data_IF_749046384704
#
_entry.id   IF_749046384704
#
_cell.length_a   1.000
_cell.length_b   1.000
_cell.length_c   1.000
_cell.angle_alpha   90.00
_cell.angle_beta   90.00
_cell.angle_gamma   90.00
#
_symmetry.space_group_name_H-M   'P 1'
#
loop_
_entity.id
_entity.type
_entity.pdbx_description
1 polymer ?
#
# COMPACT_ATOMS: atom_id res chain seq x y z
N UNK A 1 11.33 -8.27 25.53
CA UNK A 1 11.37 -9.82 26.31
C UNK A 1 12.31 -10.46 26.23
N UNK A 2 13.05 -11.29 26.98
CA UNK A 2 13.91 -12.67 26.60
C UNK A 2 13.22 -13.85 26.15
N UNK A 3 13.42 -14.77 24.79
CA UNK A 3 12.70 -15.59 24.67
C UNK A 3 14.31 -17.03 24.01
N UNK A 4 13.91 -18.12 23.29
CA UNK A 4 14.37 -18.49 22.65
C UNK A 4 13.85 -18.30 21.03
N UNK A 5 15.42 -18.23 20.76
CA UNK A 5 15.74 -18.45 18.90
C UNK A 5 16.93 -19.23 18.63
N UNK A 6 16.54 -20.31 17.94
CA UNK A 6 17.51 -20.93 17.15
C UNK A 6 18.24 -21.69 18.14
N UNK A 7 17.93 -22.46 19.43
CA UNK A 7 18.25 -22.63 20.43
C UNK A 7 19.32 -21.95 21.02
N UNK A 8 18.88 -20.25 21.41
CA UNK A 8 19.81 -19.53 21.80
C UNK A 8 19.11 -18.67 22.46
N UNK A 9 19.44 -17.86 24.05
CA UNK A 9 18.23 -17.05 24.35
C UNK A 9 18.57 -15.68 23.94
N UNK A 10 18.02 -14.93 23.64
CA UNK A 10 18.00 -13.25 23.37
C UNK A 10 16.80 -12.72 23.59
N UNK A 11 17.49 -11.31 23.34
CA UNK A 11 16.48 -10.48 23.49
C UNK A 11 15.55 -10.07 22.37
N UNK A 12 14.27 -9.90 22.29
CA UNK A 12 13.29 -9.82 21.11
C UNK A 12 11.96 -9.44 21.36
N UNK A 13 11.32 -9.56 20.90
CA UNK A 13 9.80 -8.85 20.98
C UNK A 13 9.07 -10.24 20.57
N UNK A 14 7.76 -10.29 21.82
CA UNK A 14 6.69 -11.01 21.91
C UNK A 14 5.58 -9.60 21.04
N UNK A 15 4.86 -10.92 20.18
CA UNK A 15 3.81 -10.24 18.91
C UNK A 15 2.31 -10.96 18.60
N UNK A 16 1.29 -9.79 18.99
CA UNK A 16 -0.34 -10.10 18.42
C UNK A 16 -0.53 -9.40 17.71
N UNK A 17 -1.02 -10.04 16.31
CA UNK A 17 -1.55 -9.33 15.67
C UNK A 17 -2.49 -10.03 14.64
N UNK A 18 -3.79 -9.24 14.39
CA UNK A 18 -4.49 -9.53 13.49
C UNK A 18 -4.87 -8.98 12.51
N UNK A 19 -4.30 -8.70 11.26
CA UNK A 19 -3.73 -8.26 9.59
C UNK A 19 -5.22 -8.63 8.73
N UNK A 20 -6.05 -7.90 8.14
CA UNK A 20 -6.88 -7.90 7.33
C UNK A 20 -6.50 -7.70 5.54
N UNK A 21 -6.93 -8.33 4.50
CA UNK A 21 -6.24 -7.74 3.56
C UNK A 21 -4.87 -7.63 2.50
N UNK A 22 -4.25 -8.68 3.47
CA UNK A 22 -2.57 -8.42 3.48
C UNK A 22 -2.10 -8.76 1.67
N UNK A 23 -1.44 -7.88 0.88
CA UNK A 23 -1.34 -8.25 0.04
C UNK A 23 -0.36 -9.53 -0.36
N UNK A 24 0.09 -10.46 -0.83
CA UNK A 24 0.71 -11.41 -1.32
C UNK A 24 0.95 -12.49 0.16
N UNK A 25 0.11 -12.28 1.36
CA UNK A 25 -0.15 -13.10 2.25
C UNK A 25 0.08 -14.52 1.71
N UNK A 26 -0.93 -14.91 0.86
CA UNK A 26 -1.15 -16.20 0.80
C UNK A 26 -0.05 -17.24 0.41
N UNK A 27 1.15 -16.47 -0.33
CA UNK A 27 2.39 -17.28 -1.24
C UNK A 27 3.78 -16.50 -0.35
N UNK A 28 3.34 -15.44 0.54
CA UNK A 28 4.73 -15.02 1.40
C UNK A 28 5.20 -15.80 1.90
N UNK A 29 6.53 -15.86 2.03
CA UNK A 29 7.71 -16.73 2.60
C UNK A 29 8.12 -15.82 3.99
N UNK A 30 8.37 -14.05 3.90
CA UNK A 30 8.47 -13.19 4.85
C UNK A 30 7.47 -12.32 4.83
N UNK A 31 7.23 -11.94 5.60
CA UNK A 31 5.96 -10.88 6.10
C UNK A 31 6.86 -9.57 6.68
N UNK A 32 6.74 -8.55 5.88
CA UNK A 32 7.13 -6.91 6.47
C UNK A 32 5.69 -7.30 7.73
N UNK A 33 6.14 -6.67 8.71
CA UNK A 33 4.82 -6.25 9.71
C UNK A 33 5.42 -5.10 10.19
N UNK A 34 4.41 -4.47 10.48
CA UNK A 34 4.75 -2.90 11.20
C UNK A 34 3.70 -2.99 12.25
N UNK A 35 4.23 -2.71 13.83
CA UNK A 35 3.26 -2.89 15.14
C UNK A 35 3.90 -1.80 15.93
N UNK A 36 3.10 -1.81 17.31
CA UNK A 36 3.23 -0.35 18.13
C UNK A 36 4.19 -1.33 18.90
N UNK A 37 5.46 -0.90 19.41
CA UNK A 37 6.02 -1.62 20.10
C UNK A 37 6.43 -0.86 21.86
N UNK A 38 6.57 -1.63 22.97
CA UNK A 38 6.34 -1.01 24.01
C UNK A 38 7.61 -1.75 24.46
N UNK A 39 7.82 -1.17 25.85
CA UNK A 39 8.84 -1.86 26.67
C UNK A 39 8.41 -1.65 27.99
N UNK A 40 7.28 -2.16 28.69
CA UNK A 40 7.32 -1.76 30.05
C UNK A 40 8.44 -2.25 31.61
N UNK A 41 9.37 -3.14 30.94
CA UNK A 41 10.23 -3.50 31.48
C UNK A 41 12.14 -2.69 31.43
N UNK A 42 11.81 -1.77 30.69
CA UNK A 42 12.77 -0.80 30.53
C UNK A 42 14.34 -1.65 29.81
N UNK A 43 13.99 -2.59 28.83
CA UNK A 43 15.13 -3.30 28.42
C UNK A 43 16.06 -2.69 27.35
N UNK A 44 14.94 -1.88 26.72
CA UNK A 44 15.88 -0.90 25.60
C UNK A 44 16.08 0.36 26.24
N UNK A 45 15.65 0.91 27.67
CA UNK A 45 16.26 2.24 27.67
C UNK A 45 14.87 2.60 28.87
N UNK A 46 14.93 4.12 28.91
CA UNK A 46 13.58 4.90 29.87
C UNK A 46 12.36 4.86 29.40
N UNK A 47 12.27 4.41 28.10
CA UNK A 47 10.98 4.81 26.80
C UNK A 47 10.06 3.52 26.76
N UNK A 48 8.98 3.66 27.45
CA UNK A 48 8.11 2.85 27.49
C UNK A 48 7.34 2.20 26.19
N UNK A 49 6.51 3.46 25.95
CA UNK A 49 6.17 3.37 24.30
C UNK A 49 7.04 3.76 23.04
N UNK A 50 7.80 3.02 22.87
CA UNK A 50 8.95 2.60 21.90
C UNK A 50 8.23 3.95 20.00
N UNK A 51 7.05 3.23 19.78
CA UNK A 51 6.02 3.72 18.86
C UNK A 51 6.25 2.81 17.82
N UNK A 52 6.10 3.33 16.63
CA UNK A 52 5.82 2.18 15.61
C UNK A 52 6.76 1.63 14.71
N UNK A 53 7.13 0.22 14.96
CA UNK A 53 8.45 -0.26 14.56
C UNK A 53 8.08 -1.32 13.53
N UNK A 54 9.08 -1.67 12.52
CA UNK A 54 9.17 -2.48 11.29
C UNK A 54 10.21 -3.78 11.50
N UNK A 55 9.23 -4.86 11.90
CA UNK A 55 10.33 -6.30 11.71
C UNK A 55 9.96 -7.10 10.08
N UNK A 56 10.86 -7.61 9.94
CA UNK A 56 11.08 -9.14 9.03
C UNK A 56 10.23 -10.36 9.82
N UNK A 57 9.23 -10.97 9.80
CA UNK A 57 8.93 -11.59 10.11
C UNK A 57 8.90 -13.85 9.55
N UNK A 58 9.42 -14.56 9.38
CA UNK A 58 8.91 -15.43 8.31
C UNK A 58 8.17 -16.13 8.77
N UNK A 59 7.63 -16.54 7.86
CA UNK A 59 6.10 -17.21 7.82
C UNK A 59 5.88 -18.21 8.71
N UNK A 60 7.11 -19.39 8.78
CA UNK A 60 6.82 -20.32 9.45
C UNK A 60 7.49 -20.13 11.30
N UNK A 61 7.57 -18.61 11.27
CA UNK A 61 7.36 -18.56 12.92
C UNK A 61 6.16 -18.91 13.91
N UNK A 62 6.48 -19.25 14.84
CA UNK A 62 5.80 -20.37 15.77
C UNK A 62 4.74 -18.76 16.12
N UNK A 63 3.71 -19.52 16.30
CA UNK A 63 2.27 -18.74 16.12
C UNK A 63 1.99 -17.41 15.27
N UNK A 64 2.41 -17.81 14.09
CA UNK A 64 2.11 -17.03 12.81
C UNK A 64 0.87 -18.48 12.09
N UNK A 65 0.12 -17.29 11.69
CA UNK A 65 -1.21 -18.00 10.97
C UNK A 65 -1.37 -17.36 10.04
N UNK A 66 -1.04 -17.71 8.64
CA UNK A 66 -1.69 -17.52 7.06
C UNK A 66 -3.48 -17.86 7.05
N UNK A 67 -3.71 -17.07 6.92
CA UNK A 67 -5.66 -17.38 6.72
C UNK A 67 -5.70 -17.24 5.18
N UNK A 68 -7.56 -17.85 5.17
CA UNK A 68 -7.66 -17.20 3.69
C UNK A 68 -7.40 -16.48 2.83
N UNK A 69 -7.46 -16.78 1.68
CA UNK A 69 -6.97 -16.05 0.68
C UNK A 69 -8.46 -15.21 0.62
N UNK A 70 -8.50 -14.30 0.40
CA UNK A 70 -9.77 -12.99 0.01
C UNK A 70 -9.54 -12.93 -1.34
N UNK A 71 -10.44 -12.29 -2.24
CA UNK A 71 -10.96 -12.05 -3.23
C UNK A 71 -11.31 -11.01 -3.67
N UNK A 72 -10.58 -10.11 -3.23
CA UNK A 72 -11.41 -8.23 -3.79
C UNK A 72 -11.85 -8.33 -4.88
N UNK A 73 -13.13 -7.84 -5.04
CA UNK A 73 -14.02 -7.32 -6.30
C UNK A 73 -13.90 -8.43 -7.71
N UNK A 74 -13.53 -9.90 -6.60
CA UNK A 74 -13.57 -10.78 -7.92
C UNK A 74 -11.94 -11.24 -8.41
N UNK A 75 -11.08 -10.35 -7.83
CA UNK A 75 -9.59 -10.55 -8.59
C UNK A 75 -8.97 -11.46 -8.25
N UNK A 76 -8.54 -12.01 -8.93
CA UNK A 76 -7.51 -13.21 -9.07
C UNK A 76 -5.87 -12.87 -8.16
N UNK A 77 -5.87 -11.17 -7.83
CA UNK A 77 -4.44 -10.25 -6.83
C UNK A 77 -4.82 -11.60 -5.61
N UNK A 78 -3.36 -11.75 -5.53
CA UNK A 78 -2.78 -12.37 -3.80
C UNK A 78 -3.51 -11.54 -2.93
N UNK A 79 -4.61 -11.88 -1.91
CA UNK A 79 -4.48 -11.19 -0.72
C UNK A 79 -4.88 -12.03 0.27
N UNK A 80 -4.82 -11.96 1.93
CA UNK A 80 -5.27 -12.73 2.80
C UNK A 80 -5.16 -12.05 3.98
N UNK A 81 -5.54 -12.68 4.99
CA UNK A 81 -5.28 -12.48 6.48
C UNK A 81 -4.33 -13.02 7.11
N UNK A 82 -3.55 -12.34 8.16
CA UNK A 82 -2.26 -12.85 8.52
C UNK A 82 -2.51 -12.63 9.86
N UNK A 83 -2.31 -13.75 11.04
CA UNK A 83 -2.51 -13.49 12.35
C UNK A 83 -1.24 -13.89 12.85
N UNK A 84 -0.88 -13.76 14.16
CA UNK A 84 0.14 -13.84 15.22
C UNK A 84 -0.48 -13.94 16.58
N UNK A 85 -0.16 -15.02 16.98
CA UNK A 85 -0.26 -15.03 19.27
C UNK A 85 0.90 -15.42 19.44
N UNK A 86 1.57 -14.75 20.19
CA UNK A 86 2.77 -14.82 21.24
C UNK A 86 4.06 -15.01 20.17
N UNK A 87 3.93 -14.74 18.89
CA UNK A 87 4.59 -14.88 18.27
C UNK A 87 6.04 -13.98 18.25
N UNK A 88 7.05 -14.72 18.90
CA UNK A 88 8.44 -14.38 19.23
C UNK A 88 9.51 -14.06 18.21
N UNK A 89 10.27 -12.81 17.76
CA UNK A 89 11.38 -12.79 17.38
C UNK A 89 12.45 -11.94 17.88
N UNK A 90 13.53 -12.16 17.15
CA UNK A 90 14.65 -11.69 18.15
C UNK A 90 15.00 -10.30 17.36
N UNK A 91 15.38 -9.11 18.83
CA UNK A 91 15.78 -7.42 17.76
C UNK A 91 16.41 -7.63 16.46
N UNK A 92 17.21 -8.76 16.09
CA UNK A 92 17.84 -8.15 14.99
C UNK A 92 16.91 -8.85 13.63
N UNK A 93 15.91 -9.30 13.92
CA UNK A 93 14.36 -9.30 12.81
C UNK A 93 14.18 -7.98 12.49
N UNK A 94 14.34 -6.71 13.51
CA UNK A 94 13.44 -5.36 13.98
C UNK A 94 14.77 -4.98 12.07
N UNK A 95 13.66 -4.09 11.34
CA UNK A 95 14.28 -3.12 9.92
C UNK A 95 15.15 -2.55 10.44
N UNK A 96 16.42 -2.47 10.37
CA UNK A 96 17.71 -1.39 10.72
C UNK A 96 18.35 -1.96 11.94
N UNK A 97 17.73 -2.38 12.50
CA UNK A 97 17.84 -2.83 14.17
C UNK A 97 17.73 -2.04 15.13
N UNK A 98 18.28 -2.36 16.47
CA UNK A 98 17.16 -1.60 17.33
C UNK A 98 17.34 0.10 17.38
N UNK A 99 18.40 0.30 16.70
CA UNK A 99 18.47 2.13 16.92
C UNK A 99 17.16 2.47 15.81
N UNK A 100 16.56 1.40 14.57
CA UNK A 100 15.47 1.93 14.15
C UNK A 100 13.96 1.73 14.58
N UNK A 101 14.18 1.06 15.87
CA UNK A 101 12.74 1.01 16.74
C UNK A 101 12.32 2.34 17.46
N UNK A 102 10.77 2.00 16.51
CA UNK A 102 9.98 3.18 16.82
C UNK A 102 10.03 4.23 16.15
N UNK A 103 11.30 3.77 15.04
CA UNK A 103 11.11 4.99 13.69
C UNK A 103 10.37 4.52 12.56
N UNK A 104 9.50 3.36 12.26
CA UNK A 104 9.07 2.80 11.76
C UNK A 104 7.83 3.80 11.05
N UNK A 105 7.36 4.63 11.56
CA UNK A 105 6.72 5.43 10.72
C UNK A 105 7.23 6.50 9.81
N UNK A 106 8.19 6.77 10.07
CA UNK A 106 8.83 8.04 9.08
C UNK A 106 9.91 6.38 8.10
N UNK A 107 9.83 5.39 8.07
CA UNK A 107 10.43 4.94 7.36
C UNK A 107 9.41 4.37 6.25
N UNK A 108 8.41 4.08 6.95
CA UNK A 108 7.07 3.93 5.97
C UNK A 108 6.49 4.90 5.20
N UNK A 109 6.69 6.51 5.64
CA UNK A 109 6.25 7.46 4.94
C UNK A 109 7.41 7.63 3.75
N UNK A 110 8.50 7.12 3.80
CA UNK A 110 9.62 7.66 2.90
C UNK A 110 9.80 6.87 1.99
N UNK A 111 9.63 5.19 2.25
CA UNK A 111 9.51 4.42 1.11
C UNK A 111 8.69 4.32 0.31
N UNK A 112 7.40 4.79 0.82
CA UNK A 112 6.56 4.11 0.14
C UNK A 112 5.74 5.41 -0.57
N UNK A 113 6.26 6.73 -0.03
CA UNK A 113 5.87 8.11 -0.66
C UNK A 113 6.14 8.40 -2.23
N UNK A 114 7.46 8.47 -2.77
CA UNK A 114 7.64 7.46 -3.86
C UNK A 114 6.59 7.16 -4.95
N UNK A 115 6.52 5.97 -4.19
CA UNK A 115 5.71 4.72 -5.28
C UNK A 115 4.64 5.20 -5.47
N UNK A 116 4.13 5.97 -4.25
CA UNK A 116 2.39 6.66 -4.13
C UNK A 116 2.56 7.93 -4.90
N UNK A 117 3.62 8.50 -5.23
CA UNK A 117 3.58 9.49 -6.04
C UNK A 117 3.54 9.16 -7.49
N UNK A 118 3.78 8.52 -7.73
CA UNK A 118 4.32 7.73 -9.50
C UNK A 118 3.37 6.99 -10.02
N UNK A 119 3.30 5.88 -8.88
CA UNK A 119 1.88 4.57 -9.24
C UNK A 119 0.74 4.57 -9.36
N UNK A 120 0.07 5.10 -8.20
CA UNK A 120 -0.94 5.43 -7.66
C UNK A 120 -1.46 6.70 -9.47
N UNK A 121 -1.12 8.04 -9.34
CA UNK A 121 -0.92 8.72 -10.45
C UNK A 121 -0.82 8.14 -11.54
N UNK A 122 -0.12 7.07 -11.89
CA UNK A 122 0.00 6.42 -13.46
C UNK A 122 -1.30 6.10 -13.75
N UNK A 123 -1.54 5.05 -12.53
CA UNK A 123 -2.91 3.72 -12.43
C UNK A 123 -3.97 4.88 -12.94
N UNK A 124 -4.42 6.13 -11.63
CA UNK A 124 -5.19 6.66 -12.33
C UNK A 124 -5.57 7.76 -13.89
N UNK A 125 -4.36 8.40 -14.41
CA UNK A 125 -4.26 8.38 -15.49
C UNK A 125 -4.71 7.18 -16.53
N UNK A 126 -3.93 6.27 -16.41
CA UNK A 126 -4.58 4.58 -17.32
C UNK A 126 -6.06 4.23 -17.40
N UNK A 127 -6.30 4.64 -16.20
CA UNK A 127 -8.47 4.14 -16.21
C UNK A 127 -8.91 5.48 -16.69
N UNK A 128 -8.29 6.66 -16.56
CA UNK A 128 -8.86 8.21 -17.33
C UNK A 128 -8.94 7.93 -18.69
N UNK A 129 -7.69 7.74 -19.08
CA UNK A 129 -7.70 6.99 -20.55
C UNK A 129 -8.14 6.09 -21.34
N UNK A 130 -8.68 5.09 -20.44
CA UNK A 130 -9.17 4.22 -20.69
C UNK A 130 -11.24 4.20 -20.42
N UNK A 131 -11.11 4.93 -19.69
CA UNK A 131 -12.69 5.54 -19.46
C UNK A 131 -12.51 6.25 -21.36
N UNK A 132 -11.75 7.25 -21.31
CA UNK A 132 -12.40 8.36 -22.92
C UNK A 132 -12.20 7.60 -23.79
N UNK A 133 -11.49 6.69 -24.01
CA UNK A 133 -11.27 5.85 -24.71
C UNK A 133 -12.65 4.63 -25.56
N UNK A 134 -12.58 4.21 -24.49
CA UNK A 134 -13.73 3.29 -24.80
C UNK A 134 -15.46 3.95 -24.53
N UNK A 135 -15.73 4.89 -23.58
CA UNK A 135 -16.63 5.39 -23.92
C UNK A 135 -16.62 6.44 -25.19
N UNK A 136 -15.71 7.37 -25.24
CA UNK A 136 -16.01 7.77 -27.25
C UNK A 136 -16.61 7.04 -28.04
N UNK A 137 -16.00 5.68 -28.18
CA UNK A 137 -15.70 4.98 -29.02
C UNK A 137 -17.28 4.08 -29.41
N UNK A 138 -17.67 4.02 -27.88
CA UNK A 138 -19.11 3.46 -27.64
C UNK A 138 -20.11 4.30 -28.25
N UNK A 139 -19.80 5.32 -27.67
CA UNK A 139 -20.59 6.64 -27.83
C UNK A 139 -20.59 6.84 -29.73
N UNK A 140 -20.01 7.01 -30.26
CA UNK A 140 -19.77 6.66 -31.59
C UNK A 140 -20.19 5.10 -32.34
N UNK A 141 -20.27 4.32 -31.98
CA UNK A 141 -20.92 2.92 -32.78
C UNK A 141 -22.02 2.93 -32.37
N UNK A 142 -22.87 3.10 -31.03
CA UNK A 142 -23.99 2.73 -30.59
C UNK A 142 -24.92 3.87 -31.38
N UNK A 143 -26.01 3.24 -31.53
CA UNK A 143 -27.10 4.85 -32.47
C UNK A 143 -28.39 4.53 -32.10
N UNK A 144 -28.96 5.59 -31.39
CA UNK A 144 -30.44 5.60 -30.83
C UNK A 144 -31.06 6.83 -32.00
N UNK A 145 -32.43 6.13 -32.08
CA UNK A 145 -33.13 7.64 -32.93
C UNK A 145 -32.74 7.96 -34.72
N UNK A 146 -31.85 6.51 -34.90
CA UNK A 146 -31.23 6.83 -36.19
C UNK A 146 -29.78 7.67 -36.36
N UNK A 147 -28.97 8.28 -35.11
CA UNK A 147 -28.47 8.92 -34.70
C UNK A 147 -27.08 7.89 -33.59
N UNK A 148 -25.77 8.04 -33.73
CA UNK A 148 -25.29 8.34 -33.05
C UNK A 148 -25.43 8.45 -31.48
N UNK A 149 -25.31 7.73 -30.52
CA UNK A 149 -25.32 8.81 -29.28
C UNK A 149 -24.79 9.37 -28.83
N UNK A 150 -23.21 9.30 -29.01
CA UNK A 150 -22.48 10.97 -28.80
C UNK A 150 -22.57 12.17 -29.39
N UNK A 151 -23.66 12.31 -30.33
CA UNK A 151 -24.42 13.37 -30.54
C UNK A 151 -25.60 13.86 -29.96
N UNK A 152 -25.92 13.12 -28.96
CA UNK A 152 -27.08 13.87 -27.89
C UNK A 152 -26.30 14.71 -27.29
N UNK A 153 -26.41 16.26 -27.11
CA UNK A 153 -26.09 17.13 -25.83
C UNK A 153 -25.33 16.59 -24.73
N UNK A 154 -26.62 15.86 -23.70
CA UNK A 154 -26.39 15.16 -22.55
C UNK A 154 -25.50 14.20 -22.78
N UNK A 155 -25.06 13.17 -23.62
CA UNK A 155 -23.73 12.69 -24.02
C UNK A 155 -22.23 13.29 -23.95
N UNK A 156 -22.49 14.51 -24.88
CA UNK A 156 -21.42 15.20 -25.17
C UNK A 156 -20.68 15.84 -23.78
N UNK A 157 -22.07 16.39 -22.93
CA UNK A 157 -21.78 17.07 -21.74
C UNK A 157 -20.51 15.66 -20.94
N UNK A 158 -21.44 14.38 -21.05
CA UNK A 158 -20.54 13.53 -20.45
C UNK A 158 -18.97 13.44 -20.80
N UNK A 159 -19.24 13.18 -22.44
CA UNK A 159 -17.88 12.44 -22.82
C UNK A 159 -16.53 14.01 -22.50
N UNK A 160 -17.20 15.13 -22.74
CA UNK A 160 -16.29 16.35 -22.03
C UNK A 160 -15.68 16.18 -21.00
N UNK A 161 -16.37 16.03 -20.04
CA UNK A 161 -15.73 15.66 -18.31
C UNK A 161 -14.77 14.61 -18.64
N UNK A 162 -15.45 13.52 -19.22
CA UNK A 162 -14.39 12.51 -19.19
C UNK A 162 -13.64 12.66 -19.92
N UNK A 163 -13.38 13.26 -21.05
CA UNK A 163 -12.28 14.10 -21.38
C UNK A 163 -10.85 14.60 -20.97
N UNK A 164 -12.34 15.60 -20.30
CA UNK A 164 -11.31 16.97 -19.57
C UNK A 164 -10.38 16.72 -18.35
N UNK A 165 -10.92 15.47 -17.73
CA UNK A 165 -10.46 15.00 -16.04
C UNK A 165 -9.35 14.18 -16.72
N UNK A 166 -9.52 13.30 -17.75
CA UNK A 166 -8.64 12.18 -18.21
C UNK A 166 -7.18 13.22 -18.43
N UNK A 167 -7.10 14.00 -18.93
CA UNK A 167 -6.17 15.64 -19.95
C UNK A 167 -5.44 15.88 -18.48
N UNK A 168 -6.51 16.80 -17.29
CA UNK A 168 -6.00 16.85 -16.36
C UNK A 168 -5.30 16.09 -15.66
N UNK A 169 -5.84 14.61 -14.98
CA UNK A 169 -5.02 14.02 -14.18
C UNK A 169 -3.76 13.24 -14.93
N UNK A 170 -4.11 13.40 -16.40
CA UNK A 170 -2.52 12.89 -17.06
C UNK A 170 -1.63 13.78 -16.91
N UNK A 171 -1.80 14.97 -17.05
CA UNK A 171 -0.99 16.27 -17.11
C UNK A 171 -0.58 16.56 -15.39
N UNK A 172 -1.26 16.34 -14.22
CA UNK A 172 -1.15 16.39 -13.33
C UNK A 172 0.16 15.39 -12.52
N UNK A 173 0.12 14.18 -13.18
CA UNK A 173 0.54 12.57 -13.11
C UNK A 173 2.02 12.79 -13.46
N UNK A 174 2.15 13.26 -14.34
CA UNK A 174 3.26 14.17 -15.22
C UNK A 174 4.21 14.94 -14.65
N UNK A 175 3.34 16.06 -14.34
CA UNK A 175 4.14 16.81 -13.54
C UNK A 175 4.64 16.55 -11.90
N UNK A 176 3.83 15.77 -10.95
CA UNK A 176 3.98 14.51 -9.98
C UNK A 176 5.63 13.64 -10.40
N UNK A 177 5.18 13.21 -11.08
CA UNK A 177 6.74 12.27 -11.73
C UNK A 177 7.94 13.49 -12.09
N UNK A 178 7.82 14.58 -12.49
CA UNK A 178 8.75 15.07 -13.06
C UNK A 178 9.15 16.03 -11.60
N UNK A 179 8.72 16.74 -10.43
CA UNK A 179 8.72 17.02 -8.99
C UNK A 179 9.77 15.70 -8.85
N UNK A 180 9.18 14.37 -8.80
CA UNK A 180 10.20 12.85 -7.75
C UNK A 180 11.89 13.42 -8.51
N UNK A 181 11.80 13.16 -10.10
CA UNK A 181 12.58 13.09 -10.75
C UNK A 181 13.66 14.36 -10.12
N UNK A 182 12.95 15.83 -9.76
CA UNK A 182 14.25 16.71 -9.79
C UNK A 182 14.04 16.29 -8.03
N UNK A 183 14.07 15.36 -7.96
CA UNK A 183 14.24 14.90 -5.83
C UNK A 183 13.51 15.51 -4.61
N UNK A 184 12.18 16.56 -5.23
CA UNK A 184 10.97 17.14 -4.53
C UNK A 184 10.03 15.73 -4.09
N UNK A 185 9.57 16.04 -3.17
CA UNK A 185 8.38 15.49 -2.31
C UNK A 185 6.63 16.05 -2.28
N UNK A 186 6.32 15.86 -3.94
CA UNK A 186 4.98 16.50 -4.31
C UNK A 186 3.73 15.55 -3.24
N UNK A 187 3.58 15.80 -2.30
CA UNK A 187 2.39 15.04 -1.63
C UNK A 187 1.16 15.28 -1.87
N UNK A 188 0.96 16.87 -2.13
CA UNK A 188 -0.05 17.31 -2.44
C UNK A 188 -0.97 16.96 -3.89
N UNK A 189 0.17 17.19 -4.79
CA UNK A 189 -0.01 17.22 -6.05
C UNK A 189 -0.41 15.71 -6.89
N UNK A 190 0.45 14.70 -5.96
CA UNK A 190 0.32 13.47 -6.02
C UNK A 190 -1.18 12.76 -5.22
N UNK A 191 -1.82 13.12 -4.41
CA UNK A 191 -3.06 13.16 -3.62
C UNK A 191 -4.02 13.52 -4.40
N UNK A 192 -3.54 14.24 -5.23
CA UNK A 192 -5.12 15.14 -5.80
C UNK A 192 -5.05 13.84 -7.15
N UNK A 193 -4.03 13.88 -8.14
CA UNK A 193 -4.11 12.45 -8.82
C UNK A 193 -4.04 11.84 -9.04
N UNK A 194 -4.14 10.87 -7.70
CA UNK A 194 -4.74 9.48 -6.74
C UNK A 194 -5.89 9.77 -6.81
#
# INVERSE_FOLDING_TARGET
CKGEWNGAQVLGVKLTFDKRYITLAPVATLIGLAFRMQDPDGLLGDKKDIGITLALVPRETAGVEVGRRALPLNSTFQNGTIRGKDVFIPLSQLIGGEEMAGKGWQMLVECLSIGRSITLPSTASGGGKMGAVVTGAYARIRKQFGLSVGRFEGVEEALSRIAGNAYAISALSEAAAAAVWRGELPAVPSTIAK
#
